data_IF_273418399393
#
_entry.id   IF_273418399393
#
_cell.length_a   1.000
_cell.length_b   1.000
_cell.length_c   1.000
_cell.angle_alpha   90.00
_cell.angle_beta   90.00
_cell.angle_gamma   90.00
#
_symmetry.space_group_name_H-M   'P 1'
#
loop_
_entity.id
_entity.type
_entity.pdbx_description
1 polymer ?
#
# COMPACT_ATOMS: atom_id res chain seq x y z
N UNK A 1 -22.34 -10.79 -5.37
CA UNK A 1 -23.29 -11.78 -6.56
C UNK A 1 -22.28 -12.53 -7.12
N UNK A 2 -21.63 -13.19 -7.34
CA UNK A 2 -20.63 -14.11 -7.67
C UNK A 2 -21.00 -14.59 -8.82
N UNK A 3 -20.40 -14.56 -10.32
CA UNK A 3 -20.87 -14.93 -11.52
C UNK A 3 -20.05 -16.14 -11.11
N UNK A 4 -21.40 -17.22 -11.15
CA UNK A 4 -21.03 -18.62 -11.58
C UNK A 4 -20.77 -18.91 -12.98
N UNK A 5 -19.20 -19.01 -13.04
CA UNK A 5 -18.92 -19.77 -13.86
C UNK A 5 -18.63 -21.05 -14.43
N UNK A 6 -19.67 -21.60 -14.93
CA UNK A 6 -19.41 -22.77 -14.85
C UNK A 6 -19.19 -23.06 -16.73
N UNK A 7 -17.68 -23.21 -16.48
CA UNK A 7 -16.58 -23.85 -17.24
C UNK A 7 -15.71 -25.41 -16.43
N UNK A 8 -15.53 -26.24 -17.52
CA UNK A 8 -15.19 -27.44 -16.80
C UNK A 8 -13.60 -27.34 -16.87
N UNK A 9 -13.02 -25.97 -16.77
CA UNK A 9 -11.52 -25.87 -16.63
C UNK A 9 -11.15 -24.53 -15.94
N UNK A 10 -12.08 -23.77 -14.60
CA UNK A 10 -12.07 -22.66 -14.06
C UNK A 10 -11.51 -23.22 -12.60
N UNK A 11 -10.70 -23.49 -11.62
CA UNK A 11 -10.40 -23.58 -10.82
C UNK A 11 -9.98 -22.33 -9.74
N UNK A 12 -10.56 -22.22 -8.63
CA UNK A 12 -11.04 -21.08 -7.52
C UNK A 12 -9.57 -21.08 -7.18
N UNK A 13 -8.58 -19.90 -6.70
CA UNK A 13 -7.75 -20.32 -6.14
C UNK A 13 -7.70 -20.65 -4.67
N UNK A 14 -9.02 -20.32 -4.03
CA UNK A 14 -9.21 -20.89 -2.28
C UNK A 14 -9.47 -22.10 -2.44
N UNK A 15 -9.43 -22.96 -3.67
CA UNK A 15 -10.37 -24.31 -3.42
C UNK A 15 -8.34 -25.32 -3.70
N UNK A 16 -7.72 -24.27 -4.19
CA UNK A 16 -6.34 -25.13 -4.16
C UNK A 16 -5.06 -24.61 -3.42
N UNK A 17 -5.35 -23.64 -2.87
CA UNK A 17 -4.47 -22.41 -2.19
C UNK A 17 -5.31 -22.03 -0.95
N UNK A 18 -6.15 -22.48 -0.21
CA UNK A 18 -7.26 -21.60 0.84
C UNK A 18 -6.38 -20.75 1.68
N UNK A 19 -6.79 -19.93 1.67
CA UNK A 19 -6.19 -18.54 2.96
C UNK A 19 -7.14 -18.32 3.94
N UNK A 20 -6.39 -18.57 5.66
CA UNK A 20 -7.24 -18.29 6.96
C UNK A 20 -6.85 -16.91 7.80
N UNK A 21 -6.77 -15.65 6.05
CA UNK A 21 -6.36 -14.17 6.22
C UNK A 21 -4.74 -14.14 7.33
N UNK A 22 -3.73 -15.50 7.60
CA UNK A 22 -2.80 -15.15 8.18
C UNK A 22 -1.92 -16.16 7.35
N UNK A 23 -2.61 -16.95 6.59
CA UNK A 23 -1.46 -18.10 6.10
C UNK A 23 -2.47 -18.61 5.02
N UNK A 24 -1.06 -18.70 4.32
CA UNK A 24 -1.84 -19.80 2.80
C UNK A 24 -1.54 -21.13 2.69
N UNK A 25 -2.27 -21.98 2.51
CA UNK A 25 -1.72 -23.68 2.63
C UNK A 25 -1.13 -23.96 0.94
N UNK A 26 0.21 -24.76 0.94
CA UNK A 26 0.56 -25.40 -0.06
C UNK A 26 0.33 -26.57 -0.04
N UNK A 27 1.13 -27.46 -0.71
CA UNK A 27 0.84 -28.69 -0.98
C UNK A 27 0.20 -29.50 0.38
N UNK A 28 -0.73 -30.74 0.40
CA UNK A 28 -1.25 -31.23 1.62
C UNK A 28 -1.60 -30.46 2.66
N UNK A 29 -1.71 -29.37 2.29
CA UNK A 29 -2.47 -28.33 3.61
C UNK A 29 -1.21 -27.57 3.89
N UNK A 30 0.11 -28.14 4.17
CA UNK A 30 1.25 -27.31 4.66
C UNK A 30 0.79 -26.00 4.65
N UNK A 31 1.73 -24.80 5.55
CA UNK A 31 1.52 -23.49 5.59
C UNK A 31 2.83 -23.25 4.85
N UNK A 32 2.23 -21.45 3.89
CA UNK A 32 3.39 -21.35 2.84
C UNK A 32 3.57 -19.78 4.00
N UNK A 33 4.57 -19.78 4.80
CA UNK A 33 5.01 -18.94 5.92
C UNK A 33 5.97 -17.75 5.15
N UNK A 34 5.04 -17.27 4.65
CA UNK A 34 5.19 -15.82 4.00
C UNK A 34 4.66 -14.83 4.78
N UNK A 35 5.74 -13.76 5.71
CA UNK A 35 4.82 -12.70 6.80
C UNK A 35 3.87 -11.56 5.71
N UNK A 36 4.29 -11.41 4.35
CA UNK A 36 3.30 -10.88 3.68
C UNK A 36 1.94 -11.16 3.67
N UNK A 37 1.35 -12.31 4.18
CA UNK A 37 0.39 -12.79 4.12
C UNK A 37 -0.67 -12.08 5.02
N UNK A 38 0.17 -11.40 5.99
CA UNK A 38 -0.66 -10.37 6.70
C UNK A 38 -1.44 -9.30 6.13
N UNK A 39 -1.01 -8.56 5.21
CA UNK A 39 -1.22 -7.80 3.57
C UNK A 39 -2.28 -8.64 3.08
N UNK A 40 -3.50 -7.67 2.87
CA UNK A 40 -4.35 -8.61 1.80
C UNK A 40 -4.09 -8.49 0.31
N UNK A 41 -3.43 -7.48 -0.17
CA UNK A 41 -2.90 -7.29 -1.49
C UNK A 41 -1.95 -8.51 -1.59
N UNK A 42 -0.77 -8.40 -0.89
CA UNK A 42 0.11 -9.88 -0.59
C UNK A 42 -0.52 -11.00 -0.71
N UNK A 43 -1.68 -11.19 0.09
CA UNK A 43 -2.23 -12.52 0.51
C UNK A 43 -2.91 -13.29 -0.76
N UNK A 44 -3.47 -11.95 -1.42
CA UNK A 44 -4.55 -12.51 -2.66
C UNK A 44 -3.17 -13.36 -3.58
N UNK A 45 -2.15 -12.22 -3.75
CA UNK A 45 -1.05 -12.70 -4.85
C UNK A 45 -0.91 -14.08 -4.35
N UNK A 46 0.40 -13.89 -3.31
CA UNK A 46 0.46 -15.05 -2.57
C UNK A 46 -0.32 -16.76 -3.27
N UNK A 47 -1.82 -16.07 -2.69
CA UNK A 47 -2.81 -17.35 -2.58
C UNK A 47 -2.84 -17.93 -4.43
N UNK A 48 -2.99 -16.46 -5.07
CA UNK A 48 -3.20 -17.29 -6.67
C UNK A 48 -1.66 -17.58 -7.29
N UNK A 49 -0.42 -17.13 -7.03
CA UNK A 49 0.71 -17.35 -7.26
C UNK A 49 0.73 -18.91 -6.61
N UNK A 50 0.33 -19.92 -5.70
CA UNK A 50 0.45 -20.87 -4.87
C UNK A 50 -0.54 -21.69 -5.71
N UNK A 51 -1.76 -21.46 -6.01
CA UNK A 51 -2.44 -22.14 -7.08
C UNK A 51 -1.94 -22.07 -8.51
N UNK A 52 -1.35 -20.79 -9.29
CA UNK A 52 -0.82 -21.64 -10.06
C UNK A 52 0.01 -22.57 -10.57
N UNK A 53 0.81 -22.48 -9.13
CA UNK A 53 2.57 -23.28 -8.85
C UNK A 53 2.04 -24.80 -8.48
N UNK A 54 0.32 -24.95 -8.05
CA UNK A 54 -0.64 -26.23 -7.72
C UNK A 54 -0.35 -27.32 -8.65
N UNK A 55 -1.00 -26.19 -9.88
CA UNK A 55 -1.47 -26.31 -11.30
C UNK A 55 -0.70 -26.85 -12.08
N UNK A 56 0.29 -26.23 -12.33
CA UNK A 56 1.82 -26.40 -13.05
C UNK A 56 2.54 -27.68 -12.87
N UNK A 57 2.32 -28.06 -11.24
CA UNK A 57 3.13 -29.19 -11.11
C UNK A 57 4.36 -28.32 -10.72
N UNK A 58 4.33 -26.95 -9.86
CA UNK A 58 5.85 -26.57 -9.25
C UNK A 58 5.40 -26.63 -7.33
N UNK A 59 6.31 -26.10 -6.97
CA UNK A 59 6.31 -25.97 -5.39
C UNK A 59 5.81 -24.46 -4.90
N UNK A 60 4.70 -24.26 -4.20
CA UNK A 60 4.31 -22.97 -4.08
C UNK A 60 4.72 -22.68 -2.90
N UNK A 61 6.15 -23.57 -2.28
CA UNK A 61 6.55 -23.62 -0.64
C UNK A 61 7.75 -22.23 -0.99
N UNK A 62 8.11 -22.42 -1.92
CA UNK A 62 9.74 -21.25 -2.71
C UNK A 62 8.71 -19.94 -2.51
N UNK A 63 7.13 -19.50 -2.42
CA UNK A 63 6.74 -18.57 -2.36
C UNK A 63 6.60 -17.99 -0.74
N UNK A 64 7.71 -18.74 0.36
CA UNK A 64 8.15 -18.58 2.00
C UNK A 64 9.52 -17.54 1.62
N UNK A 65 9.97 -17.35 0.67
CA UNK A 65 10.87 -17.02 0.34
C UNK A 65 10.62 -15.19 -0.09
N UNK A 66 9.95 -15.52 -1.16
CA UNK A 66 9.31 -14.06 -1.48
C UNK A 66 9.17 -12.62 -1.04
N UNK A 67 10.03 -12.06 -0.84
CA UNK A 67 10.19 -10.51 -0.26
C UNK A 67 9.24 -8.82 -1.39
N UNK A 68 8.79 -8.21 -0.59
CA UNK A 68 7.80 -7.34 -1.58
C UNK A 68 8.66 -6.63 -2.34
N UNK A 69 7.62 -6.52 -3.43
CA UNK A 69 8.38 -6.01 -4.47
C UNK A 69 8.26 -4.00 -4.18
N UNK A 70 9.37 -3.83 -4.49
CA UNK A 70 9.34 -1.85 -4.05
C UNK A 70 8.54 -1.32 -4.67
N UNK A 71 8.13 -0.11 -3.67
CA UNK A 71 6.96 0.05 -4.15
C UNK A 71 5.76 -0.44 -4.22
N UNK A 72 5.42 -1.42 -3.70
CA UNK A 72 4.12 -2.28 -3.56
C UNK A 72 4.08 -2.83 -1.47
N UNK A 73 3.72 -1.57 -1.19
CA UNK A 73 3.34 -2.04 0.43
C UNK A 73 4.86 -2.53 1.43
N UNK A 74 6.20 -1.79 0.72
CA UNK A 74 7.33 -2.11 1.26
C UNK A 74 7.66 -1.71 2.55
N UNK A 75 7.94 -2.48 3.39
CA UNK A 75 8.20 -1.93 4.71
C UNK A 75 9.89 -1.87 4.59
N UNK A 76 10.60 -0.92 5.28
CA UNK A 76 11.75 -0.92 5.36
C UNK A 76 12.08 -0.04 6.97
N UNK A 77 13.69 -0.14 7.45
CA UNK A 77 14.07 0.46 8.19
C UNK A 77 15.07 1.70 7.68
N UNK A 78 14.75 2.80 8.01
CA UNK A 78 15.34 4.25 7.21
C UNK A 78 15.42 5.45 8.41
N UNK A 79 16.91 5.50 8.59
CA UNK A 79 17.30 6.20 10.04
C UNK A 79 16.31 6.05 11.34
N UNK A 80 15.91 4.77 11.35
CA UNK A 80 15.55 4.30 13.05
C UNK A 80 14.63 4.23 12.75
N UNK A 81 13.69 5.02 11.24
CA UNK A 81 12.10 4.77 11.40
C UNK A 81 11.40 4.10 10.62
N UNK A 82 10.25 3.38 10.62
CA UNK A 82 9.60 2.69 9.40
C UNK A 82 9.29 3.10 8.43
N UNK A 83 9.54 2.80 7.33
CA UNK A 83 9.04 3.17 5.82
C UNK A 83 8.38 2.27 5.27
N UNK A 84 6.88 2.78 4.77
CA UNK A 84 6.27 1.74 4.19
C UNK A 84 6.03 2.06 2.85
N UNK A 85 7.09 1.62 1.87
CA UNK A 85 7.12 2.66 0.21
C UNK A 85 5.54 1.56 -0.34
N UNK A 86 4.69 2.28 -0.90
CA UNK A 86 3.43 2.11 -1.53
C UNK A 86 3.20 3.49 -2.95
N UNK A 87 4.58 3.58 -3.02
CA UNK A 87 4.90 5.23 -4.41
C UNK A 87 5.09 4.19 -5.49
N UNK A 88 3.91 4.00 -6.27
CA UNK A 88 3.98 3.35 -8.01
C UNK A 88 2.95 3.72 -8.66
N UNK A 89 2.79 3.17 -10.01
CA UNK A 89 1.97 4.07 -10.56
C UNK A 89 0.45 3.36 -10.92
N UNK A 90 0.47 2.77 -10.13
CA UNK A 90 -1.17 1.65 -9.30
C UNK A 90 -1.61 2.46 -8.29
N UNK A 91 -1.01 3.30 -7.21
CA UNK A 91 -0.68 4.18 -5.99
C UNK A 91 -2.43 4.61 -6.28
N UNK A 92 -3.11 5.12 -5.08
CA UNK A 92 -4.55 5.02 -4.73
C UNK A 92 -4.82 5.57 -3.94
N UNK A 93 -5.94 5.89 -3.82
CA UNK A 93 -6.95 6.49 -2.32
C UNK A 93 -6.67 4.89 -1.28
N UNK A 94 -7.17 3.97 -2.46
CA UNK A 94 -7.41 2.61 -1.24
C UNK A 94 -5.80 1.77 -0.69
N UNK A 95 -4.88 1.89 -1.52
CA UNK A 95 -3.37 1.00 -1.28
C UNK A 95 -2.75 2.44 -0.77
N UNK A 96 -3.18 3.69 -0.50
CA UNK A 96 -2.96 4.78 0.45
C UNK A 96 -3.19 4.16 1.65
N UNK A 97 -4.63 4.03 1.82
CA UNK A 97 -5.08 3.35 3.25
C UNK A 97 -4.37 2.15 3.86
N UNK A 98 -4.33 1.12 2.94
CA UNK A 98 -3.63 -0.30 3.51
C UNK A 98 -2.47 0.08 3.73
N UNK A 99 -1.41 0.61 2.97
CA UNK A 99 -0.48 1.52 3.52
C UNK A 99 -0.17 1.88 4.84
N UNK A 100 -0.81 2.91 4.95
CA UNK A 100 -1.15 3.11 6.57
C UNK A 100 -1.96 2.41 7.66
N UNK A 101 -2.44 1.55 7.47
CA UNK A 101 -2.84 0.65 8.25
C UNK A 101 -1.98 -0.66 8.05
N UNK A 102 -1.12 -0.77 7.75
CA UNK A 102 -0.08 -1.54 7.85
C UNK A 102 1.17 -1.01 8.74
N UNK A 103 1.51 0.35 8.30
CA UNK A 103 2.96 1.33 8.99
C UNK A 103 1.84 1.35 10.39
N UNK A 104 0.69 1.15 10.47
CA UNK A 104 0.07 1.11 12.51
C UNK A 104 0.56 -0.20 12.98
N UNK A 105 0.03 -1.32 11.92
CA UNK A 105 0.53 -2.67 12.69
C UNK A 105 2.10 -2.66 13.21
N UNK A 106 2.47 -2.85 12.11
CA UNK A 106 3.88 -2.25 12.46
C UNK A 106 4.81 -1.28 13.90
N UNK A 107 3.64 -0.51 13.83
CA UNK A 107 4.11 0.56 15.06
C UNK A 107 2.71 0.84 15.74
N UNK A 108 2.16 0.33 16.39
CA UNK A 108 1.11 0.69 16.98
C UNK A 108 1.25 1.65 18.15
N UNK A 109 0.46 2.93 18.21
CA UNK A 109 0.06 4.26 19.02
C UNK A 109 0.96 4.80 18.87
N UNK A 110 1.69 5.30 17.91
CA UNK A 110 2.97 6.18 17.64
C UNK A 110 2.11 7.25 16.63
N UNK A 111 2.43 8.33 16.29
CA UNK A 111 2.21 8.90 15.36
C UNK A 111 2.94 8.72 13.92
N UNK A 112 1.96 9.02 13.01
CA UNK A 112 1.96 8.51 11.27
C UNK A 112 2.07 10.27 10.77
N UNK A 113 3.27 9.67 9.85
CA UNK A 113 3.18 10.59 8.60
C UNK A 113 3.05 10.01 7.42
N UNK A 114 2.50 10.86 6.67
CA UNK A 114 1.79 10.16 5.14
C UNK A 114 2.23 11.05 4.04
N UNK A 115 3.17 10.89 3.39
CA UNK A 115 3.71 11.47 2.35
C UNK A 115 2.54 10.68 0.70
N UNK A 116 1.79 11.60 -0.07
CA UNK A 116 0.76 11.31 -0.57
C UNK A 116 0.72 13.17 -1.50
N UNK A 117 -0.16 11.66 -2.97
CA UNK A 117 -0.31 12.65 -4.12
C UNK A 117 0.28 11.84 -5.42
N UNK A 118 0.66 12.96 -6.42
CA UNK A 118 1.22 12.21 -7.93
C UNK A 118 2.52 13.08 -7.93
N UNK A 119 3.30 12.56 -8.40
CA UNK A 119 4.77 12.80 -9.13
C UNK A 119 4.14 13.20 -10.59
N UNK A 120 4.91 14.16 -11.22
CA UNK A 120 4.82 14.88 -12.84
C UNK A 120 5.02 13.54 -13.58
N UNK A 121 4.11 13.14 -14.56
CA UNK A 121 3.95 12.51 -15.69
C UNK A 121 3.17 10.85 -15.17
N UNK A 122 2.54 10.43 -14.43
CA UNK A 122 1.60 9.79 -14.08
C UNK A 122 0.78 9.08 -15.47
N UNK A 123 0.95 7.94 -15.97
CA UNK A 123 0.21 8.05 -17.24
C UNK A 123 -1.29 7.08 -17.42
N UNK A 124 -1.58 6.43 -16.14
CA UNK A 124 -2.94 5.94 -15.82
C UNK A 124 -3.46 7.15 -15.01
N UNK A 125 -4.65 6.84 -14.76
CA UNK A 125 -5.68 7.71 -14.08
C UNK A 125 -5.33 8.37 -13.03
N UNK A 126 -4.80 9.87 -13.02
CA UNK A 126 -4.27 10.36 -11.98
C UNK A 126 -4.44 10.01 -10.55
N UNK A 127 -3.65 10.80 -9.53
CA UNK A 127 -4.42 10.94 -8.21
C UNK A 127 -5.01 11.65 -7.71
N UNK A 128 -6.27 12.14 -8.22
CA UNK A 128 -6.95 13.17 -8.05
C UNK A 128 -7.08 13.96 -6.67
N UNK A 129 -7.09 15.26 -6.59
CA UNK A 129 -7.08 16.19 -5.19
C UNK A 129 -7.84 15.79 -4.15
N UNK A 130 -9.23 15.18 -4.38
CA UNK A 130 -10.14 14.82 -4.00
C UNK A 130 -10.35 13.62 -3.32
N UNK A 131 -9.57 12.58 -4.41
CA UNK A 131 -8.63 11.38 -3.67
C UNK A 131 -7.98 11.29 -2.85
N UNK A 132 -6.89 12.22 -2.92
CA UNK A 132 -5.66 12.43 -2.08
C UNK A 132 -5.97 13.25 -0.40
N UNK A 133 -6.94 14.05 -0.58
CA UNK A 133 -7.38 14.67 0.48
C UNK A 133 -8.88 13.69 1.45
N UNK A 134 -9.56 12.61 0.77
CA UNK A 134 -9.91 12.05 1.07
C UNK A 134 -8.64 10.63 1.99
N UNK A 135 -7.85 10.19 1.24
CA UNK A 135 -7.13 9.68 1.31
C UNK A 135 -5.95 9.67 3.17
N UNK A 136 -5.82 11.61 3.06
CA UNK A 136 -5.58 12.06 3.97
C UNK A 136 -6.61 12.14 5.41
N UNK A 137 -7.80 12.21 4.97
CA UNK A 137 -8.76 12.70 6.17
C UNK A 137 -9.02 10.84 7.09
N UNK A 138 -9.24 9.88 5.81
CA UNK A 138 -9.44 8.74 6.20
C UNK A 138 -8.25 8.18 6.67
N UNK A 139 -7.12 8.00 6.50
CA UNK A 139 -5.83 7.64 7.13
C UNK A 139 -5.53 8.74 8.57
N UNK A 140 -6.26 10.10 8.54
CA UNK A 140 -5.30 10.69 9.59
C UNK A 140 -4.38 11.08 10.08
N UNK A 141 -3.43 11.01 9.55
CA UNK A 141 -1.68 11.32 9.87
C UNK A 141 -1.96 12.89 10.62
N UNK A 142 -0.86 12.36 11.73
CA UNK A 142 -0.48 13.56 12.39
C UNK A 142 0.35 14.80 11.12
N UNK A 143 1.07 14.43 10.62
CA UNK A 143 1.64 15.00 9.32
C UNK A 143 1.18 14.55 8.03
N UNK A 144 0.44 14.96 7.24
CA UNK A 144 0.38 15.12 5.73
C UNK A 144 1.93 15.92 4.98
N UNK A 145 2.46 15.08 3.84
CA UNK A 145 2.99 15.73 2.55
C UNK A 145 2.20 15.52 1.57
N UNK A 146 1.49 17.08 1.20
CA UNK A 146 0.97 16.52 -0.39
C UNK A 146 2.01 16.43 -1.05
N UNK A 147 2.01 15.90 -2.03
CA UNK A 147 3.30 15.67 -3.29
C UNK A 147 2.40 16.09 -4.88
N UNK A 148 2.92 17.11 -5.30
CA UNK A 148 2.74 17.40 -6.76
C UNK A 148 2.71 18.48 -7.06
N UNK A 149 2.35 18.82 -8.10
CA UNK A 149 2.11 20.36 -9.10
C UNK A 149 1.40 21.40 -8.04
N UNK A 150 1.49 22.43 -8.01
CA UNK A 150 0.89 23.46 -7.30
C UNK A 150 -0.22 23.74 -7.56
N UNK A 151 -0.92 23.42 -8.57
CA UNK A 151 -2.50 23.36 -8.85
C UNK A 151 -3.40 21.99 -7.89
N UNK A 152 -2.46 20.50 -7.95
CA UNK A 152 -2.96 19.54 -7.47
C UNK A 152 -2.73 19.89 -5.81
N UNK A 153 -1.82 20.87 -5.55
CA UNK A 153 -1.80 20.66 -3.91
C UNK A 153 -2.86 21.77 -3.55
N UNK A 154 -2.70 22.86 -4.18
CA UNK A 154 -3.31 24.01 -4.01
C UNK A 154 -5.49 23.15 -3.57
N UNK A 155 -5.61 22.52 -4.73
CA UNK A 155 -7.16 21.64 -4.77
C UNK A 155 -7.13 20.68 -3.51
N UNK A 156 -5.78 19.98 -3.44
CA UNK A 156 -6.05 18.93 -1.98
C UNK A 156 -5.97 19.66 -0.78
N UNK A 157 -5.89 20.54 -0.59
CA UNK A 157 -5.80 21.76 0.67
C UNK A 157 -7.11 22.20 0.63
N UNK A 158 -7.77 22.68 -0.66
CA UNK A 158 -8.75 23.28 -0.13
C UNK A 158 -9.89 22.38 -0.10
N UNK A 159 -10.36 20.75 -0.29
CA UNK A 159 -10.97 20.22 -0.04
C UNK A 159 -10.52 19.63 1.52
N UNK A 160 -9.66 19.55 2.21
CA UNK A 160 -8.75 19.52 3.37
C UNK A 160 -9.25 19.90 4.14
N UNK A 161 -9.44 21.50 3.60
CA UNK A 161 -9.87 22.75 4.90
C UNK A 161 -11.92 22.63 4.62
N UNK A 162 -12.25 22.16 3.51
CA UNK A 162 -13.85 21.92 3.15
C UNK A 162 -13.93 20.56 4.14
N UNK A 163 -13.17 19.57 4.47
CA UNK A 163 -13.33 18.60 5.45
C UNK A 163 -12.86 18.75 7.07
N UNK A 164 -12.37 19.96 7.55
CA UNK A 164 -12.00 20.15 8.91
C UNK A 164 -11.31 19.20 9.16
N UNK A 165 -10.14 19.03 8.30
CA UNK A 165 -9.03 18.89 8.73
C UNK A 165 -8.07 19.38 9.38
N UNK A 166 -7.31 18.62 10.22
CA UNK A 166 -6.70 19.83 11.54
C UNK A 166 -5.30 19.50 11.77
N UNK A 167 -4.36 18.13 11.20
CA UNK A 167 -3.24 17.42 11.30
C UNK A 167 -2.44 18.62 10.72
N UNK A 168 -0.79 18.39 10.94
CA UNK A 168 0.21 19.16 10.46
C UNK A 168 0.17 18.91 8.87
N UNK A 169 0.15 19.79 8.08
CA UNK A 169 0.55 20.03 6.59
C UNK A 169 1.78 20.36 6.10
N UNK A 170 2.21 20.06 5.20
CA UNK A 170 3.02 20.11 4.71
C UNK A 170 3.55 19.92 2.54
N UNK A 171 3.74 20.63 2.14
CA UNK A 171 3.84 20.85 0.46
C UNK A 171 5.26 20.07 -0.17
N UNK A 172 5.32 19.56 -1.26
CA UNK A 172 6.47 18.96 -1.75
C UNK A 172 6.17 18.82 -3.66
N UNK A 173 7.46 18.92 -4.38
CA UNK A 173 7.23 19.06 -5.78
C UNK A 173 7.31 17.61 -6.25
N UNK A 174 8.30 16.81 -5.48
CA UNK A 174 8.53 15.21 -5.52
C UNK A 174 8.13 14.30 -4.81
N UNK A 175 8.12 12.77 -5.32
CA UNK A 175 8.58 11.84 -4.25
C UNK A 175 9.59 12.25 -2.97
N UNK A 176 10.84 12.29 -3.42
CA UNK A 176 11.79 12.18 -2.67
C UNK A 176 11.82 13.33 -1.97
N UNK A 177 11.57 14.68 -2.55
CA UNK A 177 11.08 15.90 -1.41
C UNK A 177 10.27 15.95 -0.37
N UNK A 178 8.66 15.06 -0.65
CA UNK A 178 8.16 14.60 0.07
C UNK A 178 8.39 13.75 1.34
N UNK A 179 9.19 12.77 1.13
CA UNK A 179 9.85 11.84 2.06
C UNK A 179 11.09 12.45 2.59
N UNK A 180 12.21 13.28 2.38
CA UNK A 180 12.65 13.79 3.33
C UNK A 180 12.17 15.20 4.08
N UNK A 181 11.01 15.46 4.20
CA UNK A 181 10.24 16.33 4.44
C UNK A 181 9.31 15.53 5.55
N UNK A 182 8.88 14.52 5.76
CA UNK A 182 8.07 13.91 6.34
C UNK A 182 9.13 13.35 7.41
N UNK A 183 10.79 13.07 6.99
CA UNK A 183 11.76 12.60 7.65
C UNK A 183 11.92 13.32 8.69
N UNK A 184 11.97 14.43 8.12
CA UNK A 184 13.33 15.69 9.23
C UNK A 184 11.85 16.10 10.14
N UNK A 185 10.31 16.41 9.45
CA UNK A 185 9.43 16.75 10.54
C UNK A 185 8.65 16.13 10.97
N UNK A 186 8.86 14.99 10.63
CA UNK A 186 7.39 14.17 11.57
C UNK A 186 8.62 13.29 12.48
N UNK A 187 7.75 12.62 13.53
CA UNK A 187 8.26 12.25 14.88
C UNK A 187 9.22 11.15 14.67
N UNK A 188 9.17 10.40 15.54
CA UNK A 188 10.29 8.83 15.54
C UNK A 188 9.10 7.49 15.15
N UNK A 189 7.57 8.16 14.57
CA UNK A 189 6.73 7.21 13.86
C UNK A 189 6.63 6.78 12.58
N UNK A 190 6.26 6.06 12.34
CA UNK A 190 6.04 5.60 10.88
C UNK A 190 6.58 6.80 9.76
N UNK A 191 6.78 6.33 8.59
CA UNK A 191 6.52 7.32 7.41
C UNK A 191 5.67 6.46 6.06
N UNK A 192 4.63 6.98 5.69
CA UNK A 192 3.95 6.05 4.71
C UNK A 192 4.22 7.13 3.34
N UNK A 193 4.74 6.34 2.51
CA UNK A 193 4.58 6.93 0.81
C UNK A 193 3.88 6.33 -0.10
N UNK A 194 2.96 7.07 -0.27
CA UNK A 194 1.76 7.01 -1.18
C UNK A 194 2.00 7.86 -2.70
N UNK A 195 2.71 7.71 -3.18
CA UNK A 195 2.52 8.57 -4.17
C UNK A 195 2.78 7.78 -5.20
N UNK A 196 1.47 8.79 -6.16
CA UNK A 196 1.77 8.21 -7.48
C UNK A 196 2.70 8.08 -8.47
N UNK A 197 3.48 7.39 -9.00
CA UNK A 197 4.62 7.93 -9.96
C UNK A 197 5.11 6.16 -11.00
N UNK A 198 6.00 6.88 -11.82
CA UNK A 198 6.68 5.92 -12.76
C UNK A 198 7.33 4.44 -12.33
N UNK A 199 7.28 4.63 -11.14
CA UNK A 199 8.53 3.18 -10.89
C UNK A 199 7.89 1.95 -10.89
#
# INVERSE_FOLDING_TARGET
SGVAADHTQFYRAESLAPCDGVSCAGPAGRPIDNPLTVLPAYRNAIQLAAAAALLVGGDPLRLATMGPVPGRLAARLEAGRTVVDDANSGTTRLTACEAAAYARVLRPGVPLSLVVGEEHRAVCDGFSPGDVAAAVATVDPDLAVIVGPPALRGAALDDLIAIGWSGALLEAGTLEAGRAAALWAGGAGPVVLAVKTWR
#
